data_IF_403792276327
#
_entry.id   IF_403792276327
#
_cell.length_a   1.000
_cell.length_b   1.000
_cell.length_c   1.000
_cell.angle_alpha   90.00
_cell.angle_beta   90.00
_cell.angle_gamma   90.00
#
_symmetry.space_group_name_H-M   'P 1'
#
loop_
_entity.id
_entity.type
_entity.pdbx_description
1 polymer ?
#
# COMPACT_ATOMS: atom_id res chain seq x y z
N UNK A 1 1.62 -12.06 -28.28
CA UNK A 1 1.59 -10.55 -27.50
C UNK A 1 2.57 -10.55 -26.42
N UNK A 2 3.93 -10.67 -26.59
CA UNK A 2 5.06 -10.97 -24.82
C UNK A 2 4.91 -9.22 -24.11
N UNK A 3 4.99 -8.62 -24.73
CA UNK A 3 5.23 -6.92 -24.23
C UNK A 3 4.37 -6.59 -23.03
N UNK A 4 3.16 -7.20 -22.30
CA UNK A 4 2.07 -6.92 -21.92
C UNK A 4 2.45 -7.52 -20.38
N UNK A 5 3.55 -8.40 -20.04
CA UNK A 5 3.69 -9.07 -19.15
C UNK A 5 5.11 -8.50 -18.24
N UNK A 6 5.75 -7.88 -19.40
CA UNK A 6 6.99 -7.31 -18.55
C UNK A 6 7.09 -5.85 -17.78
N UNK A 7 6.20 -4.81 -18.36
CA UNK A 7 5.55 -4.01 -18.17
C UNK A 7 4.82 -4.00 -16.31
N UNK A 8 4.15 -5.02 -16.03
CA UNK A 8 3.69 -5.58 -14.69
C UNK A 8 4.98 -5.57 -13.59
N UNK A 9 5.98 -6.33 -13.79
CA UNK A 9 6.49 -6.90 -13.18
C UNK A 9 7.44 -5.81 -12.50
N UNK A 10 8.09 -4.84 -13.40
CA UNK A 10 8.76 -3.60 -13.08
C UNK A 10 8.01 -2.78 -12.20
N UNK A 11 6.92 -2.29 -12.23
CA UNK A 11 5.71 -1.10 -11.59
C UNK A 11 5.71 -1.85 -10.29
N UNK A 12 4.94 -3.41 -10.00
CA UNK A 12 5.22 -3.97 -9.20
C UNK A 12 6.00 -4.00 -8.36
N UNK A 13 7.56 -4.38 -8.57
CA UNK A 13 8.70 -4.00 -7.98
C UNK A 13 8.78 -2.37 -7.19
N UNK A 14 9.03 -1.87 -8.29
CA UNK A 14 8.82 -0.11 -7.71
C UNK A 14 7.62 0.09 -6.28
N UNK A 15 6.49 -0.52 -6.92
CA UNK A 15 5.37 -0.74 -5.74
C UNK A 15 6.41 -1.03 -4.17
N UNK A 16 6.69 -2.19 -4.11
CA UNK A 16 7.69 -2.58 -3.01
C UNK A 16 8.56 -2.68 -2.71
N UNK A 17 9.43 -1.83 -3.36
CA UNK A 17 10.96 -0.98 -3.42
C UNK A 17 11.05 0.51 -2.48
N UNK A 18 9.48 0.77 -1.77
CA UNK A 18 10.42 2.48 -1.56
C UNK A 18 9.90 2.27 0.26
N UNK A 19 10.60 3.18 0.96
CA UNK A 19 10.17 2.96 2.40
C UNK A 19 9.14 2.93 2.94
N UNK A 20 8.65 4.24 2.51
CA UNK A 20 6.93 4.43 2.60
C UNK A 20 5.99 3.34 2.29
N UNK A 21 6.31 3.13 1.12
CA UNK A 21 5.07 1.83 0.59
C UNK A 21 5.13 0.91 1.20
N UNK A 22 6.52 0.63 1.77
CA UNK A 22 6.48 -1.10 2.32
C UNK A 22 6.38 -0.91 3.85
N UNK A 23 6.14 0.63 4.47
CA UNK A 23 5.56 0.46 5.87
C UNK A 23 4.19 0.51 6.38
N UNK A 24 3.71 1.09 4.74
CA UNK A 24 1.98 0.97 3.97
C UNK A 24 1.51 -0.33 4.29
N UNK A 25 2.41 -0.86 3.14
CA UNK A 25 2.22 -2.53 2.96
C UNK A 25 2.29 -3.25 4.43
N UNK A 26 3.20 -3.14 5.38
CA UNK A 26 3.40 -3.54 6.67
C UNK A 26 1.84 -3.86 7.47
N UNK A 27 1.66 -2.57 8.03
CA UNK A 27 0.58 -2.22 8.75
C UNK A 27 -0.61 -2.71 7.75
N UNK A 28 -1.17 -2.98 6.80
CA UNK A 28 -2.11 -3.43 6.11
C UNK A 28 -2.10 -4.94 6.14
N UNK A 29 -0.94 -5.58 5.67
CA UNK A 29 -0.60 -6.90 6.35
C UNK A 29 -0.85 -7.45 7.47
N UNK A 30 -0.25 -6.97 8.79
CA UNK A 30 -1.16 -7.15 9.98
C UNK A 30 -2.57 -7.03 10.06
N UNK A 31 -3.38 -7.29 9.36
CA UNK A 31 -4.51 -7.12 9.84
C UNK A 31 -5.20 -7.63 8.59
N UNK A 32 -6.38 -8.35 8.54
CA UNK A 32 -7.32 -8.59 7.46
C UNK A 32 -7.94 -7.13 6.58
N UNK A 33 -7.85 -5.93 7.50
CA UNK A 33 -8.55 -4.60 6.98
C UNK A 33 -7.89 -3.89 8.11
N UNK A 34 -7.78 -2.61 7.80
CA UNK A 34 -7.68 -1.60 8.31
C UNK A 34 -7.96 -0.04 7.79
N UNK A 35 -8.26 0.70 8.58
CA UNK A 35 -9.19 1.86 8.52
C UNK A 35 -8.49 3.01 8.05
N UNK A 36 -8.59 3.76 6.99
CA UNK A 36 -7.30 4.77 6.46
C UNK A 36 -7.15 5.90 7.51
N UNK A 37 -8.06 6.65 8.33
CA UNK A 37 -7.63 7.45 9.83
C UNK A 37 -6.83 6.37 10.55
N UNK A 38 -6.85 5.53 10.73
CA UNK A 38 -6.27 4.75 11.65
C UNK A 38 -4.84 4.23 11.38
N UNK A 39 -4.28 3.89 9.82
CA UNK A 39 -3.33 4.05 9.17
C UNK A 39 -2.67 5.27 8.68
N UNK A 40 -2.90 5.98 8.59
CA UNK A 40 -2.47 7.27 8.38
C UNK A 40 -1.72 7.93 9.92
N UNK A 41 -2.35 7.95 10.93
CA UNK A 41 -2.63 7.87 12.53
C UNK A 41 -0.78 6.99 12.81
N UNK A 42 -1.17 5.63 12.54
CA UNK A 42 0.12 4.60 12.78
C UNK A 42 1.45 5.53 11.87
N UNK A 43 1.12 5.92 10.56
CA UNK A 43 2.59 6.05 9.61
C UNK A 43 2.82 7.06 10.33
N UNK A 44 2.08 8.88 10.76
CA UNK A 44 2.38 9.94 11.54
C UNK A 44 3.46 9.57 12.98
N UNK A 45 2.55 8.57 13.84
CA UNK A 45 3.57 8.26 14.91
C UNK A 45 4.94 7.66 14.64
N UNK A 46 4.89 6.48 13.76
CA UNK A 46 6.51 6.16 13.05
C UNK A 46 7.20 6.92 12.66
N UNK A 47 6.55 8.29 12.22
CA UNK A 47 6.87 9.57 11.39
C UNK A 47 7.75 8.46 10.22
N UNK A 48 7.13 8.00 9.47
CA UNK A 48 6.77 7.75 8.40
C UNK A 48 6.09 8.81 7.31
N UNK A 49 5.51 9.04 7.90
CA UNK A 49 4.45 10.31 6.93
C UNK A 49 4.68 11.64 7.95
N UNK A 50 4.31 12.94 7.15
CA UNK A 50 4.25 14.20 7.69
C UNK A 50 2.80 14.78 7.36
N UNK A 51 2.40 14.34 6.40
CA UNK A 51 1.44 14.84 6.18
C UNK A 51 -0.14 13.87 5.14
N UNK A 52 -1.05 14.16 5.17
CA UNK A 52 -2.25 13.25 4.43
C UNK A 52 -1.78 13.24 2.72
N UNK A 53 -0.95 14.24 1.79
CA UNK A 53 -0.84 14.17 0.91
C UNK A 53 0.01 13.13 0.63
N UNK A 54 1.27 12.87 1.23
CA UNK A 54 2.12 12.28 1.23
C UNK A 54 1.61 10.73 1.35
N UNK A 55 0.90 9.89 2.06
CA UNK A 55 0.16 9.13 2.07
C UNK A 55 -1.30 9.12 1.00
N UNK A 56 -2.08 9.75 0.49
CA UNK A 56 -2.47 9.57 -0.97
C UNK A 56 -1.85 9.44 -1.83
N UNK A 57 -0.39 10.10 -1.43
CA UNK A 57 0.40 9.88 -3.35
C UNK A 57 0.90 8.24 -3.34
N UNK A 58 1.76 7.76 -2.21
CA UNK A 58 1.97 6.81 -1.83
C UNK A 58 1.14 5.13 -1.88
N UNK A 59 -0.20 6.03 -1.49
CA UNK A 59 -1.46 4.78 -1.55
C UNK A 59 -1.59 4.93 -2.91
N UNK A 60 -2.04 5.51 -3.68
CA UNK A 60 -2.36 5.89 -5.06
C UNK A 60 -1.61 5.10 -6.00
N UNK A 61 -0.01 4.88 -5.93
CA UNK A 61 0.47 4.30 -6.30
C UNK A 61 0.39 2.74 -6.35
N UNK A 62 0.12 2.22 -4.98
CA UNK A 62 -0.05 0.47 -4.49
C UNK A 62 -1.29 0.22 -4.70
N UNK A 63 -2.36 1.24 -5.33
CA UNK A 63 -3.49 0.86 -5.66
C UNK A 63 -3.43 0.64 -7.06
N UNK A 64 -2.71 1.50 -7.78
CA UNK A 64 -2.06 1.05 -9.45
C UNK A 64 -1.96 0.13 -9.33
N UNK A 65 -0.79 -0.64 -8.78
CA UNK A 65 0.30 -1.83 -8.86
C UNK A 65 -0.71 -3.08 -8.06
N UNK A 66 -2.13 -3.01 -7.79
CA UNK A 66 -2.48 -4.15 -7.39
C UNK A 66 -1.73 -4.86 -6.34
N UNK A 67 -1.24 -3.72 -4.98
CA UNK A 67 -0.83 -4.07 -4.01
C UNK A 67 -1.92 -4.39 -2.85
N UNK A 68 -2.73 -3.82 -2.81
CA UNK A 68 -3.87 -3.49 -1.95
C UNK A 68 -5.12 -2.52 -2.76
N UNK A 69 -6.19 -2.88 -1.65
CA UNK A 69 -7.52 -2.66 -2.18
C UNK A 69 -8.12 -1.71 -1.85
N UNK A 70 -8.69 -0.53 -2.28
CA UNK A 70 -9.49 0.20 -1.33
C UNK A 70 -11.34 -0.42 -1.19
N UNK A 71 -11.37 -0.37 0.13
CA UNK A 71 -12.84 -0.75 0.69
C UNK A 71 -13.27 0.87 0.56
N UNK A 72 -14.53 1.15 0.21
CA UNK A 72 -15.78 2.33 0.75
C UNK A 72 -16.58 1.52 0.96
N UNK A 73 -17.19 2.32 2.18
CA UNK A 73 -18.67 2.44 2.58
C UNK A 73 -19.33 3.67 2.58
N UNK A 74 -20.50 4.05 2.77
CA UNK A 74 -21.32 5.59 3.49
C UNK A 74 -20.29 5.97 4.10
N UNK A 75 -19.77 5.60 4.91
CA UNK A 75 -19.00 6.14 6.22
C UNK A 75 -17.14 6.38 6.27
N UNK A 76 -16.96 5.12 5.79
CA UNK A 76 -15.87 4.79 5.79
C UNK A 76 -15.01 4.50 4.78
N UNK A 77 -13.56 4.61 4.44
CA UNK A 77 -12.49 3.95 3.96
C UNK A 77 -11.89 3.31 4.85
N UNK A 78 -11.44 1.88 4.23
CA UNK A 78 -10.39 0.97 4.75
C UNK A 78 -9.96 0.18 3.24
N UNK A 79 -8.57 -0.59 3.67
CA UNK A 79 -7.59 -1.05 3.09
C UNK A 79 -7.24 -2.37 3.29
N UNK A 80 -7.27 -3.39 2.32
CA UNK A 80 -6.93 -4.75 2.77
C UNK A 80 -5.41 -5.13 1.82
N UNK A 81 -4.94 -6.08 2.18
CA UNK A 81 -3.71 -6.29 1.38
C UNK A 81 -4.10 -7.36 0.07
N UNK A 82 -3.68 -6.96 -1.12
CA UNK A 82 -3.36 -8.18 -2.11
C UNK A 82 -2.33 -9.08 -2.29
N UNK A 83 -2.17 -10.34 -2.63
CA UNK A 83 -1.04 -10.75 -2.98
C UNK A 83 0.27 -9.79 -3.87
N UNK A 84 -0.31 -9.29 -4.53
CA UNK A 84 0.87 -8.32 -4.72
C UNK A 84 1.35 -7.43 -3.59
N UNK A 85 0.76 -7.23 -2.53
CA UNK A 85 1.53 -6.19 -1.75
C UNK A 85 2.16 -7.24 -0.91
N UNK A 86 1.77 -8.54 -0.50
CA UNK A 86 2.31 -9.02 0.59
C UNK A 86 4.26 -9.26 0.43
N UNK A 87 4.88 -8.36 1.35
CA UNK A 87 6.30 -8.22 1.26
C UNK A 87 6.65 -9.45 2.30
N UNK A 88 6.91 -10.56 1.34
CA UNK A 88 7.86 -11.47 2.16
C UNK A 88 9.29 -10.97 2.68
N UNK A 89 9.24 -10.57 4.12
CA UNK A 89 10.75 -10.26 4.59
C UNK A 89 11.52 -11.58 4.34
N UNK A 90 12.60 -11.63 3.39
CA UNK A 90 13.02 -12.76 3.35
C UNK A 90 14.48 -12.03 4.11
N UNK A 91 14.66 -12.52 5.22
CA UNK A 91 15.48 -12.07 5.77
C UNK A 91 17.40 -12.93 5.45
#
# INVERSE_FOLDING_TARGET
MPEQRKIGHAQHLKAVNHPIRREILKLVNEKEEILENTLINKLKEKKAIDSEDIFKYHMAFLLQTFCVEKIENEKETSYKILPGGKVIENY
#
